data_IF_151614310402
#
_entry.id   IF_151614310402
#
_cell.length_a   1.000
_cell.length_b   1.000
_cell.length_c   1.000
_cell.angle_alpha   90.00
_cell.angle_beta   90.00
_cell.angle_gamma   90.00
#
_symmetry.space_group_name_H-M   'P 1'
#
loop_
_entity.id
_entity.type
_entity.pdbx_description
1 polymer ?
#
# COMPACT_ATOMS: atom_id res chain seq x y z
N UNK A 1 -18.68 -27.15 -1.15
CA UNK A 1 -19.14 -25.91 -1.40
C UNK A 1 -18.22 -24.70 -1.28
N UNK A 2 -18.04 -23.63 -1.48
CA UNK A 2 -17.08 -22.44 -1.79
C UNK A 2 -18.15 -21.31 -0.35
N UNK A 3 -17.69 -20.74 0.33
CA UNK A 3 -17.65 -19.84 0.90
C UNK A 3 -16.89 -18.23 1.07
N UNK A 4 -18.14 -17.31 0.92
CA UNK A 4 -17.28 -15.68 0.18
C UNK A 4 -17.51 -14.91 2.02
N UNK A 5 -17.06 -14.95 2.87
CA UNK A 5 -17.11 -13.98 4.52
C UNK A 5 -16.91 -12.64 3.34
N UNK A 6 -17.87 -11.71 4.08
CA UNK A 6 -17.50 -10.18 3.97
C UNK A 6 -16.04 -9.75 5.21
N UNK A 7 -15.23 -9.53 4.60
CA UNK A 7 -14.46 -9.08 5.96
C UNK A 7 -13.65 -7.72 5.32
N UNK A 8 -14.22 -6.73 6.43
CA UNK A 8 -13.25 -5.46 5.85
C UNK A 8 -12.75 -5.01 7.02
N UNK A 9 -11.38 -6.18 7.38
CA UNK A 9 -10.39 -5.31 8.58
C UNK A 9 -9.62 -4.67 8.04
N UNK A 10 -9.66 -3.48 9.22
CA UNK A 10 -8.69 -2.83 8.77
C UNK A 10 -9.76 -1.24 8.07
N UNK A 11 -10.63 -1.69 8.07
CA UNK A 11 -11.87 -0.54 7.09
C UNK A 11 -13.24 0.17 8.20
N UNK A 12 -13.83 -0.84 8.04
CA UNK A 12 -15.18 -0.71 8.84
C UNK A 12 -15.04 -1.12 10.04
N UNK A 13 -13.97 -2.22 10.42
CA UNK A 13 -13.47 -2.91 11.73
C UNK A 13 -12.10 -3.25 11.59
N UNK A 14 -11.92 -2.94 13.01
CA UNK A 14 -10.43 -3.12 13.60
C UNK A 14 -9.29 -2.31 13.16
N UNK A 15 -7.97 -3.24 12.75
CA UNK A 15 -6.82 -2.97 11.55
C UNK A 15 -6.48 -3.89 10.52
N UNK A 16 -5.75 -3.40 9.63
CA UNK A 16 -5.61 -4.25 8.64
C UNK A 16 -5.13 -6.07 9.25
N UNK A 17 -3.85 -5.59 10.39
CA UNK A 17 -3.15 -7.02 11.01
C UNK A 17 -4.72 -7.95 11.45
N UNK A 18 -5.44 -7.39 11.70
CA UNK A 18 -6.29 -8.49 12.28
C UNK A 18 -7.59 -9.22 11.44
N UNK A 19 -6.84 -8.99 9.64
CA UNK A 19 -7.22 -9.86 8.99
C UNK A 19 -7.15 -11.21 8.43
N UNK A 20 -5.65 -12.10 9.30
CA UNK A 20 -5.05 -12.87 9.86
C UNK A 20 -6.41 -13.34 10.34
N UNK A 21 -6.33 -13.01 11.46
CA UNK A 21 -7.34 -13.68 12.53
C UNK A 21 -8.71 -13.61 12.13
N UNK A 22 -9.65 -12.91 10.99
CA UNK A 22 -10.58 -13.27 10.44
C UNK A 22 -10.58 -14.25 9.57
N UNK A 23 -9.40 -14.26 8.83
CA UNK A 23 -9.03 -15.94 7.84
C UNK A 23 -9.62 -16.87 8.89
N UNK A 24 -8.26 -16.91 9.55
CA UNK A 24 -8.14 -18.22 10.43
C UNK A 24 -9.68 -18.97 10.92
N UNK A 25 -10.56 -17.78 11.07
CA UNK A 25 -11.14 -17.82 12.19
C UNK A 25 -12.17 -18.65 10.95
N UNK A 26 -12.60 -18.53 9.66
CA UNK A 26 -13.02 -19.04 8.74
C UNK A 26 -12.72 -20.19 8.01
N UNK A 27 -11.36 -20.31 7.92
CA UNK A 27 -10.85 -21.56 7.19
C UNK A 27 -11.10 -22.78 8.47
N UNK A 28 -11.41 -22.35 10.09
CA UNK A 28 -11.78 -23.80 10.74
C UNK A 28 -13.24 -23.88 9.89
N UNK A 29 -14.17 -23.45 9.72
CA UNK A 29 -15.47 -23.90 9.27
C UNK A 29 -15.55 -24.22 7.82
N UNK A 30 -14.80 -23.56 6.92
CA UNK A 30 -14.84 -23.52 5.24
C UNK A 30 -13.66 -24.09 5.22
N UNK A 31 -13.57 -25.19 4.37
CA UNK A 31 -12.32 -26.03 3.33
C UNK A 31 -11.92 -24.73 2.74
N UNK A 32 -12.85 -24.89 1.78
CA UNK A 32 -12.53 -23.63 0.53
C UNK A 32 -13.06 -22.30 0.52
N UNK A 33 -12.87 -21.44 0.95
CA UNK A 33 -13.40 -19.65 0.82
C UNK A 33 -12.90 -18.85 -0.31
N UNK A 34 -13.78 -17.89 -0.82
CA UNK A 34 -13.14 -17.25 -1.86
C UNK A 34 -13.50 -15.17 -1.03
N UNK A 35 -12.72 -14.76 -1.53
CA UNK A 35 -12.86 -13.60 -0.41
C UNK A 35 -13.07 -12.42 -1.56
N UNK A 36 -14.38 -11.81 -1.61
CA UNK A 36 -14.96 -11.46 -2.95
C UNK A 36 -15.43 -9.77 -2.85
N UNK A 37 -15.06 -9.26 -1.20
CA UNK A 37 -15.34 -8.05 -1.39
C UNK A 37 -14.45 -7.52 0.29
N UNK A 38 -13.53 -6.78 0.15
CA UNK A 38 -12.87 -6.32 1.13
C UNK A 38 -12.05 -4.84 0.01
N UNK A 39 -11.32 -4.12 1.06
CA UNK A 39 -10.73 -3.23 0.55
C UNK A 39 -10.75 -1.57 1.87
N UNK A 40 -10.57 -0.20 1.45
CA UNK A 40 -10.55 0.79 1.87
C UNK A 40 -10.81 1.95 0.65
N UNK A 41 -10.71 2.93 1.50
CA UNK A 41 -10.82 4.70 0.02
C UNK A 41 -9.51 4.63 0.08
N UNK A 42 -8.82 5.53 -0.93
CA UNK A 42 -7.76 6.71 -0.85
C UNK A 42 -8.14 7.84 -1.62
N UNK A 43 -7.68 8.85 -1.26
CA UNK A 43 -7.53 9.56 -1.88
C UNK A 43 -6.64 10.08 -2.68
N UNK A 44 -6.85 10.59 -4.28
CA UNK A 44 -5.44 10.39 -4.83
C UNK A 44 -4.50 11.94 -4.46
N UNK A 45 -3.32 11.19 -4.24
CA UNK A 45 -1.88 12.36 -3.99
C UNK A 45 -2.13 12.56 -2.59
N UNK A 46 -2.74 12.38 -1.43
CA UNK A 46 -2.93 12.18 -0.17
C UNK A 46 -1.86 11.18 0.42
N UNK A 47 -1.16 11.64 0.87
CA UNK A 47 0.19 10.99 1.73
C UNK A 47 0.42 12.11 3.47
N UNK A 48 1.02 10.61 4.14
CA UNK A 48 1.49 11.05 5.12
C UNK A 48 2.64 10.37 5.45
N UNK A 49 3.82 11.28 6.43
CA UNK A 49 4.82 10.12 7.03
C UNK A 49 4.35 9.71 7.71
N UNK A 50 3.26 9.51 8.48
CA UNK A 50 2.70 8.85 9.65
C UNK A 50 1.25 8.09 9.36
N UNK A 51 0.94 7.09 8.18
CA UNK A 51 -0.23 7.01 8.52
C UNK A 51 -0.70 5.72 9.50
N UNK A 52 -1.83 5.62 9.47
CA UNK A 52 -2.14 4.61 10.62
C UNK A 52 -1.72 3.36 10.42
N UNK A 53 -1.07 2.68 11.48
CA UNK A 53 -0.12 1.99 11.92
C UNK A 53 -1.41 0.49 12.00
N UNK A 54 -0.83 -0.65 11.38
CA UNK A 54 -1.24 -2.28 11.28
C UNK A 54 -2.08 -2.82 12.58
N UNK A 55 -1.64 -2.06 13.39
CA UNK A 55 -2.43 -1.80 14.71
C UNK A 55 -3.43 -1.10 15.26
N UNK A 56 -3.89 -0.16 14.11
CA UNK A 56 -4.83 1.09 14.07
C UNK A 56 -4.55 1.87 15.13
N UNK A 57 -3.42 2.29 14.85
CA UNK A 57 -2.13 3.62 15.57
C UNK A 57 -2.35 4.82 14.86
N UNK A 58 -1.94 5.86 15.48
CA UNK A 58 -1.57 6.66 14.61
C UNK A 58 -0.31 7.07 15.81
N UNK A 59 1.01 6.92 15.37
CA UNK A 59 2.23 7.08 15.68
C UNK A 59 2.87 8.27 15.36
N UNK A 60 2.90 9.05 15.60
CA UNK A 60 3.70 10.38 15.14
C UNK A 60 5.76 10.24 15.26
N UNK A 61 6.22 10.94 14.77
CA UNK A 61 7.89 10.69 14.24
C UNK A 61 8.64 11.52 15.64
N UNK A 62 7.57 12.51 16.42
CA UNK A 62 8.15 13.21 17.35
C UNK A 62 8.53 14.72 17.19
N UNK A 63 8.36 14.84 15.87
CA UNK A 63 8.85 15.83 15.59
C UNK A 63 7.49 17.02 15.26
N UNK A 64 6.32 16.73 15.06
CA UNK A 64 4.82 17.01 15.25
C UNK A 64 4.21 17.42 16.38
N UNK A 65 4.06 18.13 16.94
CA UNK A 65 3.89 19.02 18.18
C UNK A 65 2.13 18.55 18.95
N UNK A 66 1.52 18.17 17.94
CA UNK A 66 0.13 17.86 18.05
C UNK A 66 -0.40 16.34 18.06
N UNK A 67 0.63 15.36 17.66
CA UNK A 67 0.43 14.13 17.00
C UNK A 67 0.56 13.22 18.64
N UNK A 68 -0.69 12.86 19.21
CA UNK A 68 -0.25 11.59 20.37
C UNK A 68 -0.95 10.54 19.68
N UNK A 69 -0.36 8.46 19.87
CA UNK A 69 -0.59 8.09 19.92
C UNK A 69 -1.45 7.82 20.44
N UNK A 70 -2.46 7.14 19.45
CA UNK A 70 -3.58 7.00 19.80
C UNK A 70 -5.01 6.00 18.75
N UNK A 71 -5.51 5.01 19.72
CA UNK A 71 -6.46 3.69 18.74
C UNK A 71 -7.34 4.57 18.06
N UNK A 72 -7.36 4.28 16.15
CA UNK A 72 -8.56 4.56 15.41
C UNK A 72 -9.40 3.62 15.17
N UNK A 73 -11.00 3.45 15.96
CA UNK A 73 -11.66 2.70 15.77
C UNK A 73 -12.17 2.30 14.76
N UNK A 74 -12.63 3.41 13.65
CA UNK A 74 -13.37 3.42 12.20
C UNK A 74 -12.21 3.68 11.75
N UNK A 75 -11.81 3.16 10.91
CA UNK A 75 -10.44 4.03 9.85
C UNK A 75 -11.82 5.00 8.99
N UNK A 76 -12.62 4.21 8.42
CA UNK A 76 -13.41 4.97 6.94
C UNK A 76 -14.47 5.74 7.45
N UNK A 77 -13.81 6.08 8.72
CA UNK A 77 -15.10 7.64 9.64
C UNK A 77 -13.86 8.84 9.74
N UNK A 78 -12.84 7.96 10.55
CA UNK A 78 -11.79 8.96 11.50
C UNK A 78 -10.42 8.94 10.47
N UNK A 79 -9.86 7.99 9.62
CA UNK A 79 -8.43 8.05 8.82
C UNK A 79 -8.80 9.46 7.91
N UNK A 80 -7.55 9.34 7.36
CA UNK A 80 -6.66 10.60 6.80
C UNK A 80 -7.15 10.14 5.56
N UNK A 81 -7.44 9.05 4.94
CA UNK A 81 -7.83 8.23 3.20
C UNK A 81 -6.67 8.21 2.67
N UNK A 82 -4.85 7.90 3.46
CA UNK A 82 -4.34 8.68 2.77
C UNK A 82 -3.92 7.53 1.88
N UNK A 83 -3.04 7.54 0.52
CA UNK A 83 -2.71 6.26 -0.32
C UNK A 83 -1.80 5.15 0.38
N UNK A 84 -0.62 6.03 1.33
CA UNK A 84 -0.18 4.99 1.95
C UNK A 84 -0.71 3.71 3.21
N UNK A 85 -1.78 4.91 3.50
CA UNK A 85 -2.38 3.61 4.71
C UNK A 85 -3.17 2.49 3.62
N UNK A 86 -3.53 2.67 2.64
CA UNK A 86 -4.16 2.13 1.63
C UNK A 86 -3.66 0.79 0.81
N UNK A 87 -2.58 1.69 0.65
CA UNK A 87 -1.20 0.57 0.29
C UNK A 87 -1.53 -0.52 1.56
N UNK A 88 -0.77 -0.32 1.95
CA UNK A 88 -0.22 -1.34 3.23
C UNK A 88 -1.41 -2.12 3.95
N UNK A 89 -2.75 -1.84 3.82
CA UNK A 89 -4.00 -2.58 3.64
C UNK A 89 -4.01 -3.55 3.00
N UNK A 90 -3.73 -3.25 1.59
CA UNK A 90 -3.84 -4.25 0.27
C UNK A 90 -2.61 -5.36 0.41
N UNK A 91 -1.53 -4.83 0.96
CA UNK A 91 -0.08 -4.95 0.77
C UNK A 91 -0.26 -6.51 1.64
N UNK A 92 -0.70 -5.70 2.56
CA UNK A 92 -0.77 -6.65 4.03
C UNK A 92 -1.91 -8.36 3.80
N UNK A 93 -3.19 -7.53 2.92
CA UNK A 93 -4.14 -8.55 3.29
C UNK A 93 -3.54 -9.85 1.26
N UNK A 94 -2.98 -9.56 0.40
CA UNK A 94 -2.81 -9.94 -0.24
C UNK A 94 -1.51 -11.06 0.34
N UNK A 95 -0.59 -10.10 1.04
CA UNK A 95 0.51 -11.49 1.52
C UNK A 95 -0.36 -12.35 2.36
N UNK A 96 -1.18 -12.56 2.77
CA UNK A 96 -1.88 -13.44 3.58
C UNK A 96 -2.93 -14.10 2.31
N UNK A 97 -3.28 -13.31 1.60
CA UNK A 97 -4.20 -14.57 0.63
C UNK A 97 -3.64 -15.12 -0.30
N UNK A 98 -2.62 -14.69 -1.07
CA UNK A 98 -1.80 -15.46 -1.82
C UNK A 98 -0.54 -16.66 -1.58
N UNK A 99 -0.43 -16.41 -0.41
CA UNK A 99 0.43 -17.78 0.71
C UNK A 99 -0.26 -18.65 1.23
N UNK A 100 -1.51 -18.27 0.90
CA UNK A 100 -2.45 -19.35 1.95
C UNK A 100 -3.25 -20.04 0.72
N UNK A 101 -3.05 -21.20 0.64
CA UNK A 101 -3.85 -22.19 -0.66
C UNK A 101 -5.29 -22.96 0.14
N UNK A 102 -5.69 -21.95 0.85
CA UNK A 102 -7.38 -21.98 1.35
C UNK A 102 -7.98 -20.95 -0.01
N UNK A 103 -7.73 -20.49 0.00
CA UNK A 103 -8.05 -19.19 -0.82
C UNK A 103 -8.21 -19.36 -2.48
N UNK A 104 -9.41 -19.78 -2.46
CA UNK A 104 -9.79 -20.42 -3.98
C UNK A 104 -9.67 -19.24 -4.89
N UNK A 105 -10.02 -18.10 -4.51
CA UNK A 105 -9.43 -16.44 -5.00
C UNK A 105 -10.48 -15.66 -4.18
N UNK A 106 -9.73 -14.17 -4.99
CA UNK A 106 -9.87 -12.37 -3.82
C UNK A 106 -10.15 -11.84 -4.92
N UNK A 107 -11.59 -10.63 -4.78
CA UNK A 107 -11.96 -9.93 -5.43
C UNK A 107 -12.19 -8.48 -4.53
N UNK A 108 -11.39 -7.39 -5.12
CA UNK A 108 -11.59 -6.12 -3.95
C UNK A 108 -12.22 -5.32 -4.42
N UNK A 109 -13.08 -4.67 -3.51
CA UNK A 109 -13.73 -3.45 -3.99
C UNK A 109 -13.23 -2.53 -3.80
N UNK A 110 -13.87 -1.42 -4.91
CA UNK A 110 -13.16 -1.87 -6.80
C UNK A 110 -12.69 -1.61 -7.17
N UNK A 111 -12.41 -1.55 -8.84
CA UNK A 111 -11.58 -1.92 -9.48
C UNK A 111 -11.25 0.13 -9.95
N UNK A 112 -12.53 0.61 -9.75
CA UNK A 112 -12.31 1.80 -10.50
C UNK A 112 -13.38 3.02 -9.37
N UNK A 113 -12.72 3.95 -9.30
CA UNK A 113 -13.90 4.90 -8.46
C UNK A 113 -14.80 5.13 -9.14
N UNK A 114 -16.00 5.24 -8.79
CA UNK A 114 -17.30 5.50 -9.01
C UNK A 114 -18.40 6.57 -8.70
N UNK A 115 -19.23 7.32 -9.19
CA UNK A 115 -20.42 8.15 -8.97
C UNK A 115 -21.67 6.96 -8.32
N UNK A 116 -21.83 8.21 -6.85
CA UNK A 116 -22.77 7.47 -6.03
C UNK A 116 -23.64 8.22 -5.12
N UNK A 117 -25.17 8.11 -4.98
CA UNK A 117 -25.94 8.91 -3.89
C UNK A 117 -25.45 8.93 -2.64
N UNK A 118 -24.49 7.50 -2.37
CA UNK A 118 -24.17 7.80 -1.13
C UNK A 118 -22.80 8.72 -0.82
N UNK A 119 -22.22 9.48 0.86
CA UNK A 119 -21.28 9.38 0.46
C UNK A 119 -21.23 10.96 0.43
N UNK A 120 -21.71 12.10 0.19
CA UNK A 120 -21.85 13.30 0.50
C UNK A 120 -20.38 13.40 0.97
N UNK A 121 -19.65 13.37 2.06
CA UNK A 121 -18.85 13.25 2.92
C UNK A 121 -17.55 12.93 2.75
N UNK A 122 -17.61 12.40 1.64
CA UNK A 122 -16.62 11.98 0.85
C UNK A 122 -15.10 13.00 0.43
N UNK A 123 -14.07 13.22 0.38
CA UNK A 123 -13.10 13.91 0.08
C UNK A 123 -13.25 14.51 -1.21
N UNK A 124 -13.74 13.56 -2.26
CA UNK A 124 -14.66 14.06 -3.37
C UNK A 124 -16.15 13.53 -2.93
N UNK A 125 -17.33 14.53 -3.03
CA UNK A 125 -18.73 14.41 -2.84
C UNK A 125 -19.25 13.45 -3.60
N UNK A 126 -20.16 12.29 -3.34
CA UNK A 126 -20.79 11.78 -3.97
C UNK A 126 -19.90 10.78 -5.12
N UNK A 127 -18.67 10.89 -4.67
CA UNK A 127 -17.43 9.29 -5.17
C UNK A 127 -17.28 7.94 -4.33
N UNK A 128 -17.96 7.13 -4.32
CA UNK A 128 -17.21 5.70 -4.23
C UNK A 128 -15.04 5.73 -4.29
N UNK A 129 -14.26 6.12 -3.74
CA UNK A 129 -13.18 5.92 -3.62
C UNK A 129 -12.25 4.84 -3.54
N UNK A 130 -13.02 3.68 -3.43
CA UNK A 130 -12.35 2.54 -2.95
C UNK A 130 -11.78 1.82 -4.52
N UNK A 131 -11.81 2.25 -5.32
CA UNK A 131 -11.26 2.32 -6.77
C UNK A 131 -9.41 2.28 -6.74
N UNK A 132 -8.89 1.00 -7.43
CA UNK A 132 -7.14 1.12 -7.65
C UNK A 132 -7.32 2.19 -8.67
N UNK A 133 -8.01 2.60 -9.41
CA UNK A 133 -7.88 3.96 -10.40
C UNK A 133 -8.80 4.61 -10.25
N UNK A 134 -8.31 5.75 -10.45
CA UNK A 134 -9.81 6.97 -9.90
C UNK A 134 -10.70 7.11 -11.59
N UNK A 135 -11.35 8.04 -11.47
CA UNK A 135 -12.33 7.64 -12.58
C UNK A 135 -12.25 7.97 -13.75
N UNK A 136 -10.85 8.83 -14.34
CA UNK A 136 -9.77 8.74 -15.14
C UNK A 136 -9.48 8.07 -15.68
N UNK A 137 -9.28 6.62 -15.02
CA UNK A 137 -8.43 5.71 -15.21
C UNK A 137 -6.70 6.00 -15.40
N UNK A 138 -5.97 7.07 -14.02
CA UNK A 138 -4.82 7.08 -13.89
C UNK A 138 -5.22 6.17 -12.13
N UNK A 139 -4.16 5.51 -12.69
CA UNK A 139 -3.54 4.50 -11.66
C UNK A 139 -3.58 5.12 -10.07
N UNK A 140 -4.28 4.59 -9.26
CA UNK A 140 -3.40 4.99 -7.46
C UNK A 140 -2.04 3.92 -7.21
N UNK A 141 -1.72 4.22 -6.43
CA UNK A 141 -0.68 3.30 -5.36
C UNK A 141 -1.12 1.86 -5.20
N UNK A 142 -2.10 2.07 -4.66
CA UNK A 142 -2.65 0.44 -4.72
C UNK A 142 -2.99 -0.15 -5.99
N UNK A 143 -2.82 0.23 -6.96
CA UNK A 143 -3.06 -0.65 -8.38
C UNK A 143 -1.47 -1.57 -8.34
N UNK A 144 -0.58 -0.86 -7.88
CA UNK A 144 0.62 -1.23 -8.12
C UNK A 144 0.91 -2.28 -7.43
N UNK A 145 0.43 -2.86 -6.19
CA UNK A 145 0.41 -3.27 -5.14
C UNK A 145 0.22 -4.39 -5.47
N UNK A 146 -1.27 -4.94 -5.95
CA UNK A 146 -1.79 -5.63 -7.21
C UNK A 146 -1.43 -6.10 -8.30
N UNK A 147 -0.89 -5.39 -8.82
CA UNK A 147 0.19 -5.41 -9.84
C UNK A 147 1.74 -6.35 -9.60
N UNK A 148 1.86 -6.02 -8.38
CA UNK A 148 3.15 -6.78 -7.73
C UNK A 148 2.83 -8.15 -7.63
N UNK A 149 1.90 -8.32 -7.06
CA UNK A 149 1.24 -9.90 -7.57
C UNK A 149 0.93 -10.61 -8.33
N UNK A 150 -0.12 -9.88 -9.06
CA UNK A 150 -1.06 -10.85 -9.92
C UNK A 150 -0.37 -10.15 -11.59
N UNK A 151 0.40 -9.40 -11.30
CA UNK A 151 1.08 -9.40 -13.09
C UNK A 151 2.26 -10.36 -13.44
N UNK A 152 2.42 -11.69 -13.67
CA UNK A 152 3.23 -12.61 -14.16
C UNK A 152 3.71 -12.24 -15.60
N UNK A 153 3.36 -11.30 -16.44
CA UNK A 153 3.91 -11.19 -18.23
C UNK A 153 4.67 -9.99 -18.20
N UNK A 154 4.17 -8.91 -18.15
CA UNK A 154 5.33 -7.45 -17.94
C UNK A 154 5.91 -7.39 -16.63
N UNK A 155 6.96 -7.43 -16.86
CA UNK A 155 7.87 -6.54 -15.28
C UNK A 155 8.17 -5.56 -15.46
N UNK A 156 7.85 -4.79 -14.44
CA UNK A 156 8.01 -3.26 -13.83
C UNK A 156 8.67 -3.36 -12.19
N UNK A 157 9.05 -2.23 -12.23
CA UNK A 157 9.25 -1.07 -10.54
C UNK A 157 8.46 -0.37 -10.37
N UNK A 158 8.00 0.47 -9.39
CA UNK A 158 7.29 1.06 -9.36
C UNK A 158 7.65 1.90 -7.63
N UNK A 159 8.19 3.50 -7.64
CA UNK A 159 8.52 3.69 -6.74
C UNK A 159 7.38 4.36 -5.97
N UNK A 160 7.15 4.17 -4.78
CA UNK A 160 6.04 4.76 -3.79
C UNK A 160 6.53 5.98 -3.25
N UNK A 161 5.93 7.40 -3.74
CA UNK A 161 4.59 7.36 -4.64
C UNK A 161 5.19 8.17 -5.88
N UNK A 162 4.88 8.28 -6.88
CA UNK A 162 4.47 9.32 -8.15
C UNK A 162 4.04 10.07 -7.88
N UNK A 163 3.07 10.23 -6.85
CA UNK A 163 2.33 11.64 -6.79
C UNK A 163 2.72 12.47 -5.34
N UNK A 164 3.68 11.75 -4.79
CA UNK A 164 4.19 12.14 -3.77
C UNK A 164 5.81 13.10 -3.32
N UNK A 165 5.36 13.86 -4.66
CA UNK A 165 6.87 14.89 -4.96
C UNK A 165 7.54 15.53 -4.22
N UNK A 166 6.63 15.93 -2.71
CA UNK A 166 7.24 16.87 -1.96
C UNK A 166 6.96 16.10 -0.41
N UNK A 167 8.42 16.02 -0.03
CA UNK A 167 7.84 15.07 1.63
C UNK A 167 8.59 16.16 2.66
N UNK A 168 8.63 15.46 3.97
CA UNK A 168 9.05 16.86 5.07
C UNK A 168 9.48 15.86 5.34
N UNK A 169 9.73 16.75 6.92
CA UNK A 169 10.80 16.00 8.48
C UNK A 169 12.14 16.82 8.64
N UNK A 170 12.68 16.92 9.84
CA UNK A 170 13.85 17.16 10.27
C UNK A 170 15.05 16.20 9.85
N UNK A 171 15.73 16.75 9.28
CA UNK A 171 16.94 16.77 8.60
C UNK A 171 17.97 14.80 9.68
N UNK A 172 18.11 14.15 9.22
CA UNK A 172 18.46 12.69 9.09
C UNK A 172 17.47 12.32 9.93
N UNK A 173 16.16 12.63 9.88
CA UNK A 173 15.37 11.31 9.71
C UNK A 173 14.77 10.46 8.92
N UNK A 174 15.31 9.28 9.20
CA UNK A 174 14.66 8.59 7.58
C UNK A 174 13.60 8.20 7.84
N UNK A 175 13.18 8.54 6.19
CA UNK A 175 12.11 8.08 5.39
C UNK A 175 11.95 6.79 4.97
N UNK A 176 10.67 6.31 5.39
CA UNK A 176 10.54 4.73 4.65
C UNK A 176 10.00 4.79 2.86
N UNK A 177 10.88 4.15 1.99
CA UNK A 177 10.59 4.07 0.71
C UNK A 177 10.01 2.81 0.44
N UNK A 178 9.06 2.18 -0.65
CA UNK A 178 8.30 1.38 -0.24
C UNK A 178 8.77 1.15 -2.60
N UNK A 179 9.37 -0.15 -2.93
CA UNK A 179 9.21 -0.31 -4.58
C UNK A 179 8.48 -1.39 -4.81
N UNK A 180 7.54 -1.47 -5.32
CA UNK A 180 6.49 -2.51 -5.72
C UNK A 180 7.09 -3.02 -7.01
N UNK A 181 6.87 -4.10 -7.07
CA UNK A 181 7.56 -5.07 -8.40
C UNK A 181 7.05 -6.50 -8.69
N UNK A 182 7.01 -6.99 -9.85
CA UNK A 182 7.15 -8.78 -9.70
C UNK A 182 8.50 -9.32 -10.06
N UNK A 183 9.38 -8.03 -10.02
CA UNK A 183 10.88 -8.75 -10.35
C UNK A 183 11.49 -9.12 -9.02
N UNK A 184 12.40 -10.15 -9.15
CA UNK A 184 13.06 -10.66 -7.70
C UNK A 184 13.86 -10.06 -7.22
N UNK A 185 14.04 -9.06 -7.74
CA UNK A 185 15.58 -8.35 -7.21
C UNK A 185 15.69 -6.75 -7.86
N UNK A 186 15.76 -6.02 -6.65
CA UNK A 186 15.66 -4.52 -7.02
C UNK A 186 16.96 -3.93 -6.46
N UNK A 187 17.66 -3.10 -7.07
CA UNK A 187 18.59 -2.06 -6.13
C UNK A 187 17.99 -0.80 -6.01
N UNK A 188 17.95 -0.25 -4.55
CA UNK A 188 17.12 1.35 -5.31
C UNK A 188 18.63 2.27 -4.38
N UNK A 189 18.57 3.50 -5.50
CA UNK A 189 19.57 4.26 -5.32
C UNK A 189 18.63 5.98 -4.74
N UNK A 190 19.68 6.51 -4.04
CA UNK A 190 19.65 8.15 -4.10
C UNK A 190 20.36 8.73 -4.12
N UNK A 191 20.23 9.93 -5.24
CA UNK A 191 21.20 10.62 -5.76
C UNK A 191 21.92 10.26 -6.19
N UNK A 192 22.31 8.81 -7.33
CA UNK A 192 23.24 8.22 -7.38
C UNK A 192 23.76 7.04 -6.93
N UNK A 193 23.78 7.17 -5.45
CA UNK A 193 24.79 6.36 -4.68
C UNK A 193 23.53 5.05 -4.24
N UNK A 194 24.24 3.79 -4.71
CA UNK A 194 23.03 2.48 -3.89
C UNK A 194 22.86 2.77 -2.25
N UNK A 195 21.61 2.18 -2.56
CA UNK A 195 21.19 2.12 -0.88
C UNK A 195 20.99 0.66 -0.64
N UNK A 196 21.64 -0.47 -1.77
CA UNK A 196 21.76 -1.72 -1.40
C UNK A 196 20.74 -2.44 -2.31
N UNK A 197 21.27 -3.89 -2.67
CA UNK A 197 19.81 -4.82 -3.29
C UNK A 197 19.09 -5.62 -2.61
N UNK A 198 17.68 -5.47 -2.88
CA UNK A 198 16.34 -6.37 -1.84
C UNK A 198 16.07 -7.25 -2.64
N UNK A 199 15.75 -8.71 -2.30
CA UNK A 199 14.86 -9.64 -3.05
C UNK A 199 13.83 -9.45 -2.40
N UNK A 200 13.02 -9.64 -3.09
CA UNK A 200 11.72 -9.84 -3.44
C UNK A 200 11.24 -11.18 -2.64
N UNK A 201 10.32 -10.92 -1.57
CA UNK A 201 10.22 -12.43 -0.74
C UNK A 201 8.60 -12.01 -0.17
N UNK A 202 7.46 -12.72 -1.34
CA UNK A 202 5.90 -12.67 -0.21
C UNK A 202 5.49 -12.64 0.70
N UNK A 203 6.12 -13.11 1.48
CA UNK A 203 5.97 -13.59 3.05
C UNK A 203 6.72 -12.35 3.76
N UNK A 204 7.27 -11.39 3.35
CA UNK A 204 8.15 -9.74 4.06
C UNK A 204 6.95 -8.72 3.77
N UNK A 205 6.81 -7.99 4.71
CA UNK A 205 5.59 -6.95 4.92
C UNK A 205 7.10 -5.67 4.97
N UNK A 206 6.47 -4.36 4.48
CA UNK A 206 5.47 -3.97 3.27
C UNK A 206 6.76 -4.09 1.91
N UNK A 207 5.67 -4.78 0.89
CA UNK A 207 5.79 -4.27 -0.54
C UNK A 207 7.24 -5.94 -0.55
N UNK A 208 6.65 -6.41 -0.03
CA UNK A 208 7.59 -7.71 -0.06
C UNK A 208 8.84 -7.77 0.46
N UNK A 209 9.44 -6.92 0.97
CA UNK A 209 10.30 -7.12 1.52
C UNK A 209 11.37 -5.82 1.04
N UNK A 210 10.68 -5.01 -0.14
CA UNK A 210 11.15 -3.93 -1.02
C UNK A 210 10.84 -2.93 -0.56
N UNK A 211 11.36 -2.54 0.81
CA UNK A 211 11.60 -1.18 1.61
C UNK A 211 12.69 -0.64 2.19
N UNK A 212 13.02 0.61 1.42
CA UNK A 212 14.20 1.02 2.40
C UNK A 212 14.09 2.51 3.07
N UNK A 213 14.49 2.65 4.03
CA UNK A 213 15.45 3.68 4.95
C UNK A 213 16.15 4.80 4.09
N UNK A 214 15.40 5.87 3.60
CA UNK A 214 16.10 6.75 3.19
C UNK A 214 16.36 7.43 3.73
N UNK A 215 17.30 8.58 3.84
CA UNK A 215 17.76 9.91 4.41
C UNK A 215 17.69 11.01 2.96
N UNK A 216 17.00 11.61 3.33
CA UNK A 216 16.62 12.92 2.10
C UNK A 216 17.94 13.85 2.81
N UNK A 217 18.58 14.28 1.71
CA UNK A 217 19.29 15.65 1.67
C UNK A 217 18.14 16.67 1.42
N UNK A 218 18.24 17.89 2.00
CA UNK A 218 17.28 19.11 1.98
C UNK A 218 17.28 19.44 0.56
N UNK A 219 15.96 19.89 -0.04
CA UNK A 219 15.96 20.24 -1.44
C UNK A 219 15.87 19.02 -2.45
N UNK A 220 16.39 18.75 -3.33
CA UNK A 220 15.92 17.68 -4.71
C UNK A 220 16.69 16.50 -4.34
N UNK A 221 15.92 15.78 -4.64
CA UNK A 221 16.46 14.24 -4.32
C UNK A 221 16.20 13.23 -5.75
N UNK A 222 16.73 12.29 -6.05
CA UNK A 222 16.25 11.72 -6.93
C UNK A 222 16.64 10.43 -7.07
N UNK A 223 15.20 9.37 -6.35
CA UNK A 223 15.52 7.81 -6.42
C UNK A 223 15.17 7.44 -7.45
N UNK A 224 16.16 6.36 -7.82
CA UNK A 224 16.19 5.43 -8.52
C UNK A 224 16.20 3.37 -8.25
N UNK A 225 15.11 2.87 -8.78
CA UNK A 225 14.83 2.11 -8.39
C UNK A 225 15.66 1.29 -9.99
N UNK A 226 16.25 0.04 -9.63
CA UNK A 226 16.64 -0.79 -10.78
C UNK A 226 16.20 -2.30 -10.14
N UNK A 227 15.06 -2.94 -11.07
CA UNK A 227 14.66 -3.99 -11.40
C UNK A 227 15.79 -5.04 -12.31
N UNK A 228 15.59 -6.10 -11.73
CA UNK A 228 15.96 -7.10 -12.71
C UNK A 228 15.12 -7.98 -12.94
N UNK A 229 14.78 -8.57 -14.37
CA UNK A 229 13.85 -9.25 -15.01
C UNK A 229 14.64 -10.82 -15.00
N UNK A 230 13.68 -12.28 -14.60
CA UNK A 230 14.97 -13.45 -14.91
C UNK A 230 15.72 -13.49 -15.78
N UNK A 231 15.51 -12.98 -17.43
CA UNK A 231 16.54 -12.94 -18.62
C UNK A 231 17.25 -11.96 -18.56
N UNK A 232 17.67 -11.16 -16.95
CA UNK A 232 18.69 -10.07 -16.90
C UNK A 232 18.35 -8.68 -17.70
N UNK A 233 17.45 -8.80 -18.22
CA UNK A 233 17.15 -6.87 -18.63
C UNK A 233 16.93 -6.18 -17.01
N UNK A 234 17.41 -5.08 -17.01
CA UNK A 234 16.67 -3.93 -16.18
C UNK A 234 15.32 -3.32 -16.69
N UNK A 235 14.56 -3.01 -15.63
CA UNK A 235 13.72 -2.04 -15.57
C UNK A 235 13.62 -1.33 -15.43
N UNK A 236 13.83 0.22 -15.21
CA UNK A 236 13.90 0.72 -14.12
C UNK A 236 12.71 2.37 -14.20
N UNK A 237 12.85 2.52 -12.53
CA UNK A 237 11.77 3.20 -12.50
C UNK A 237 12.90 4.87 -11.57
N UNK A 238 11.97 5.99 -11.79
CA UNK A 238 12.85 7.12 -11.15
C UNK A 238 11.74 8.15 -10.62
N UNK A 239 11.77 8.84 -9.74
CA UNK A 239 11.11 9.43 -8.94
C UNK A 239 11.69 10.84 -8.32
N UNK A 240 11.90 12.32 -9.02
CA UNK A 240 12.16 13.13 -8.41
C UNK A 240 11.41 13.70 -7.11
N UNK A 241 11.76 13.90 -5.56
CA UNK A 241 11.74 14.03 -4.23
C UNK A 241 12.34 15.01 -3.58
N UNK A 242 11.30 16.70 -3.88
CA UNK A 242 11.74 17.68 -2.95
C UNK A 242 11.66 17.62 -1.35
N UNK A 243 12.64 17.60 -0.38
CA UNK A 243 12.72 17.28 1.09
C UNK A 243 12.79 18.49 1.77
N UNK A 244 11.80 19.13 2.65
CA UNK A 244 11.91 20.38 3.58
C UNK A 244 12.04 19.75 4.79
#
# INVERSE_FOLDING_TARGET
>A
DVFSPSIWSGWYSGSYKSYQKAVDKYKKEYKHFLHTEYGGSSHVGRHTENPITGEGKIQADGWEEAIVQSDVPNIAKVGDWSENYIVDLFDWHLRISENDTAFVGNAQWAFKDFGTPLRPENPIPYVNQKGLVDRNNNPKDAFYVFKSYWNDTTPFAYIESHTWTNRQGPKGLKRSVSVYSNCSEIELFLNGKSLGVKKRNTNDFPAAGLNWNVDFVDGNNVLTAIAKTKDGDEIKDELNVNYR
#
